data_IF_602123085550
#
_entry.id   IF_602123085550
#
_cell.length_a   1.000
_cell.length_b   1.000
_cell.length_c   1.000
_cell.angle_alpha   90.00
_cell.angle_beta   90.00
_cell.angle_gamma   90.00
#
_symmetry.space_group_name_H-M   'P 1'
#
loop_
_entity.id
_entity.type
_entity.pdbx_description
1 polymer ?
#
# COMPACT_ATOMS: atom_id res chain seq x y z
N UNK A 1 -6.70 -7.10 -46.73
CA UNK A 1 -6.46 -6.05 -45.95
C UNK A 1 -6.62 -5.98 -44.77
N UNK A 2 -5.38 -5.27 -43.77
CA UNK A 2 -5.82 -5.38 -42.72
C UNK A 2 -5.89 -3.85 -41.95
N UNK A 3 -6.25 -3.58 -41.12
CA UNK A 3 -7.28 -2.22 -40.43
C UNK A 3 -7.03 -2.61 -38.97
N UNK A 4 -6.38 -1.37 -38.28
CA UNK A 4 -7.39 -1.31 -37.33
C UNK A 4 -8.69 -0.88 -36.56
N UNK A 5 -9.13 -1.53 -35.72
CA UNK A 5 -10.97 -0.99 -35.37
C UNK A 5 -10.77 0.77 -35.48
N UNK A 6 -11.85 1.46 -36.19
CA UNK A 6 -11.87 2.96 -36.22
C UNK A 6 -10.92 3.67 -37.22
N UNK A 7 -10.17 3.26 -37.87
CA UNK A 7 -9.48 3.22 -39.07
C UNK A 7 -10.05 3.37 -40.39
N UNK A 8 -9.69 4.14 -41.57
CA UNK A 8 -10.08 3.66 -43.17
C UNK A 8 -9.09 3.88 -44.10
N UNK A 9 -9.32 3.16 -44.59
CA UNK A 9 -8.54 2.88 -46.54
C UNK A 9 -9.57 2.75 -47.10
N UNK A 10 -9.51 3.10 -48.78
CA UNK A 10 -9.95 3.43 -49.97
C UNK A 10 -9.77 1.91 -50.82
N UNK A 11 -10.43 0.85 -51.42
CA UNK A 11 -9.68 0.47 -51.96
C UNK A 11 -10.48 0.95 -53.65
N UNK A 12 -9.48 0.55 -54.56
CA UNK A 12 -9.66 1.10 -56.18
C UNK A 12 -10.29 -0.10 -56.97
N UNK A 13 -10.94 -0.22 -57.66
CA UNK A 13 -11.58 -0.98 -58.67
C UNK A 13 -10.53 -0.56 -59.69
N UNK A 14 -10.18 -1.98 -61.03
CA UNK A 14 -10.21 -1.66 -62.13
C UNK A 14 -11.09 -2.41 -63.34
N UNK A 15 -12.00 -1.68 -64.00
CA UNK A 15 -12.69 -2.40 -65.24
C UNK A 15 -11.49 -2.80 -66.22
N UNK A 16 -11.73 -3.91 -67.06
CA UNK A 16 -11.37 -4.71 -68.10
C UNK A 16 -12.40 -4.92 -69.11
N UNK A 17 -12.30 -4.11 -70.29
CA UNK A 17 -10.92 -3.35 -70.65
C UNK A 17 -11.49 -2.14 -70.45
N UNK A 18 -10.58 -1.18 -70.77
CA UNK A 18 -10.32 0.12 -69.95
C UNK A 18 -11.62 1.35 -70.61
N UNK A 19 -11.91 0.73 -71.72
CA UNK A 19 -12.92 1.24 -72.67
C UNK A 19 -14.20 0.92 -72.76
N UNK A 20 -14.31 0.39 -71.56
CA UNK A 20 -15.84 -0.49 -71.57
C UNK A 20 -16.34 0.94 -71.29
N UNK A 21 -18.26 0.92 -72.31
CA UNK A 21 -19.14 1.70 -72.25
C UNK A 21 -19.77 1.56 -71.16
N UNK A 22 -19.13 1.05 -69.99
CA UNK A 22 -20.02 0.99 -68.48
C UNK A 22 -18.81 0.86 -67.94
N UNK A 23 -17.99 1.64 -66.90
CA UNK A 23 -17.05 1.19 -65.83
C UNK A 23 -17.55 1.65 -64.06
N UNK A 24 -19.03 1.79 -64.17
CA UNK A 24 -19.28 1.95 -62.78
C UNK A 24 -19.58 1.08 -61.99
N UNK A 25 -19.50 0.31 -60.82
CA UNK A 25 -19.05 -0.84 -59.81
C UNK A 25 -20.24 -0.32 -58.48
N UNK A 26 -20.67 -1.38 -58.21
CA UNK A 26 -21.13 -1.16 -57.11
C UNK A 26 -20.36 -2.08 -55.60
N UNK A 27 -19.55 -1.63 -54.64
CA UNK A 27 -19.45 -2.41 -53.39
C UNK A 27 -20.44 -2.77 -52.33
N UNK A 28 -20.04 -3.43 -51.62
CA UNK A 28 -20.59 -4.17 -50.68
C UNK A 28 -19.90 -5.07 -49.61
N UNK A 29 -20.29 -4.89 -47.92
CA UNK A 29 -19.63 -5.33 -47.33
C UNK A 29 -20.27 -6.50 -46.94
N UNK A 30 -19.61 -8.05 -46.83
CA UNK A 30 -20.40 -9.34 -46.53
C UNK A 30 -20.64 -9.08 -45.02
N UNK A 31 -20.39 -8.05 -43.67
CA UNK A 31 -20.63 -8.20 -42.85
C UNK A 31 -20.08 -6.37 -42.39
N UNK A 32 -21.47 -5.76 -42.48
CA UNK A 32 -21.63 -4.32 -41.84
C UNK A 32 -21.28 -4.44 -40.63
N UNK A 33 -21.50 -4.89 -39.65
CA UNK A 33 -20.91 -4.57 -38.17
C UNK A 33 -19.60 -4.65 -38.15
N UNK A 34 -18.92 -5.54 -38.59
CA UNK A 34 -17.49 -5.49 -38.91
C UNK A 34 -16.62 -4.57 -39.62
N UNK A 35 -17.17 -4.18 -41.42
CA UNK A 35 -16.96 -2.39 -41.20
C UNK A 35 -17.98 -2.54 -43.00
N UNK A 36 -17.88 -1.10 -42.65
CA UNK A 36 -18.78 -0.41 -44.15
C UNK A 36 -17.54 0.08 -44.85
N UNK A 37 -18.24 -0.34 -46.67
CA UNK A 37 -17.68 0.39 -47.53
C UNK A 37 -18.70 1.63 -48.24
N UNK A 38 -18.34 2.45 -48.42
CA UNK A 38 -19.15 3.41 -49.38
C UNK A 38 -19.20 3.37 -50.79
N UNK A 39 -20.08 4.22 -51.46
CA UNK A 39 -19.80 4.39 -53.15
C UNK A 39 -18.74 4.42 -53.58
N UNK A 40 -17.82 4.89 -53.27
CA UNK A 40 -16.77 5.30 -53.74
C UNK A 40 -15.43 4.38 -53.42
N UNK A 41 -16.15 3.57 -52.86
CA UNK A 41 -14.45 1.84 -52.15
C UNK A 41 -13.66 2.68 -50.66
N UNK A 42 -14.63 3.60 -50.02
CA UNK A 42 -13.81 3.68 -49.07
C UNK A 42 -14.41 3.32 -48.32
N UNK A 43 -13.64 2.78 -47.69
CA UNK A 43 -14.02 1.37 -45.68
C UNK A 43 -13.84 1.96 -44.79
N UNK A 44 -14.76 1.74 -44.08
CA UNK A 44 -14.66 2.54 -42.54
C UNK A 44 -14.55 1.09 -41.70
N UNK A 45 -13.55 0.73 -40.67
CA UNK A 45 -12.78 -0.77 -39.72
C UNK A 45 -14.19 -0.23 -38.64
N UNK A 46 -15.20 -0.80 -38.11
CA UNK A 46 -15.92 -0.85 -37.22
C UNK A 46 -15.69 -1.46 -35.98
N UNK A 47 -15.38 -2.83 -35.96
CA UNK A 47 -14.87 -3.70 -34.78
C UNK A 47 -14.16 -5.00 -35.14
N UNK A 48 -13.82 -5.09 -34.37
CA UNK A 48 -12.67 -6.54 -34.69
C UNK A 48 -13.71 -7.66 -35.44
N UNK A 49 -12.97 -8.15 -36.31
CA UNK A 49 -13.39 -9.33 -37.05
C UNK A 49 -12.94 -9.48 -38.41
N UNK A 50 -13.20 -10.74 -39.44
CA UNK A 50 -12.82 -10.35 -40.61
C UNK A 50 -14.42 -10.77 -41.70
N UNK A 51 -14.43 -10.07 -42.52
CA UNK A 51 -15.43 -9.72 -43.32
C UNK A 51 -14.97 -9.27 -45.06
N UNK A 52 -15.55 -9.61 -45.67
CA UNK A 52 -15.11 -9.39 -47.37
C UNK A 52 -15.82 -8.26 -47.90
N UNK A 53 -15.06 -7.41 -48.59
CA UNK A 53 -15.33 -6.33 -49.43
C UNK A 53 -15.89 -6.97 -50.79
N UNK A 54 -16.59 -6.58 -51.16
CA UNK A 54 -16.99 -7.35 -52.67
C UNK A 54 -17.24 -6.01 -53.48
N UNK A 55 -16.70 -5.96 -55.09
CA UNK A 55 -16.89 -4.97 -55.58
C UNK A 55 -17.68 -5.93 -57.45
N UNK A 56 -18.80 -5.28 -57.52
CA UNK A 56 -19.65 -5.83 -58.75
C UNK A 56 -19.61 -4.59 -59.99
N UNK A 57 -19.81 -5.11 -61.12
CA UNK A 57 -19.89 -4.07 -62.07
C UNK A 57 -20.94 -3.93 -62.31
N UNK A 58 -21.60 -2.81 -62.45
CA UNK A 58 -23.05 -2.47 -62.96
C UNK A 58 -23.74 -3.13 -63.48
N UNK A 59 -23.10 -3.58 -64.85
CA UNK A 59 -23.79 -4.40 -66.11
C UNK A 59 -22.62 -5.52 -65.78
N UNK A 60 -23.22 -6.91 -66.53
CA UNK A 60 -22.63 -8.01 -66.42
C UNK A 60 -22.25 -8.96 -65.58
N UNK A 61 -22.41 -8.13 -63.93
CA UNK A 61 -22.17 -8.85 -62.77
C UNK A 61 -20.93 -9.71 -62.91
N UNK A 62 -19.76 -8.66 -63.31
CA UNK A 62 -18.61 -8.89 -63.15
C UNK A 62 -18.07 -8.75 -61.53
N UNK A 63 -17.40 -9.78 -60.42
CA UNK A 63 -16.99 -9.68 -59.15
C UNK A 63 -15.82 -9.92 -59.10
N UNK A 64 -15.65 -8.80 -57.86
CA UNK A 64 -14.08 -9.51 -56.84
C UNK A 64 -14.09 -9.12 -55.50
N UNK A 65 -13.58 -10.00 -54.70
CA UNK A 65 -14.11 -9.80 -53.44
C UNK A 65 -12.26 -10.35 -52.69
N UNK A 66 -11.89 -9.45 -52.02
CA UNK A 66 -10.88 -9.39 -50.87
C UNK A 66 -11.31 -9.17 -49.46
N UNK A 67 -10.68 -10.39 -48.63
CA UNK A 67 -10.75 -10.94 -47.16
C UNK A 67 -10.15 -9.33 -46.33
N UNK A 68 -10.98 -8.94 -45.50
CA UNK A 68 -10.55 -7.41 -44.66
C UNK A 68 -10.47 -8.03 -43.28
N UNK A 69 -9.83 -8.00 -42.59
CA UNK A 69 -9.36 -8.44 -40.93
C UNK A 69 -9.10 -6.54 -40.26
N UNK A 70 -9.98 -6.97 -39.99
CA UNK A 70 -10.31 -5.48 -38.23
C UNK A 70 -9.36 -6.72 -37.19
N UNK A 71 -8.48 -5.35 -36.67
CA UNK A 71 -7.56 -5.39 -35.31
C UNK A 71 -8.40 -4.56 -34.32
N UNK A 72 -8.27 -5.09 -32.92
CA UNK A 72 -8.07 -4.36 -31.82
C UNK A 72 -6.52 -4.19 -31.24
N UNK A 73 -6.54 -2.58 -31.22
CA UNK A 73 -5.52 -2.18 -30.80
C UNK A 73 -5.48 -2.35 -29.06
N UNK A 74 -4.66 -3.28 -28.88
CA UNK A 74 -4.87 -4.04 -26.84
C UNK A 74 -4.12 -2.54 -26.50
N UNK A 75 -5.18 -1.99 -25.62
CA UNK A 75 -4.13 -0.92 -24.75
C UNK A 75 -3.17 -1.82 -23.38
N UNK A 76 -2.25 -1.67 -23.37
CA UNK A 76 -1.60 -2.27 -22.30
C UNK A 76 -2.17 -1.89 -20.66
N UNK A 77 -1.98 -2.52 -19.82
CA UNK A 77 -1.58 -2.39 -18.56
C UNK A 77 -0.69 -1.88 -18.11
N UNK A 78 -0.59 -0.49 -17.31
CA UNK A 78 0.83 0.25 -17.06
C UNK A 78 1.38 0.24 -15.50
N UNK A 79 0.09 0.21 -14.84
CA UNK A 79 -0.01 -0.23 -13.37
C UNK A 79 -0.95 -0.78 -12.46
N UNK A 80 -0.92 -1.27 -11.54
CA UNK A 80 -2.06 -2.46 -10.67
C UNK A 80 -1.27 -1.10 -8.98
N UNK A 81 -2.64 -0.85 -8.23
CA UNK A 81 -2.19 0.03 -7.19
C UNK A 81 -3.26 -0.91 -6.58
N UNK A 82 -2.97 -1.40 -5.09
CA UNK A 82 -4.13 -1.88 -3.82
C UNK A 82 -4.45 -0.29 -3.19
N UNK A 83 -5.58 -0.92 -2.61
CA UNK A 83 -5.93 0.40 -1.69
C UNK A 83 -5.64 0.68 -0.59
N UNK A 84 -4.98 -0.77 0.28
CA UNK A 84 -4.20 -0.65 1.22
C UNK A 84 -2.73 -0.91 1.22
N UNK A 85 -1.63 -0.47 1.96
CA UNK A 85 -0.43 -0.75 1.94
C UNK A 85 0.01 -1.67 3.62
N UNK A 86 -0.77 -1.37 4.18
CA UNK A 86 -0.81 -2.41 5.67
C UNK A 86 -2.25 -2.69 6.03
N UNK A 87 -2.54 -3.70 6.55
CA UNK A 87 -4.19 -4.22 6.97
C UNK A 87 -3.50 -4.73 8.28
N UNK A 88 -4.73 -4.49 9.40
CA UNK A 88 -4.39 -5.18 10.64
C UNK A 88 -5.92 -5.82 10.46
N UNK A 89 -5.88 -7.40 10.58
CA UNK A 89 -7.20 -7.97 10.91
C UNK A 89 -6.94 -9.08 11.99
N UNK A 90 -7.56 -9.39 12.65
CA UNK A 90 -7.71 -10.27 13.71
C UNK A 90 -7.93 -11.72 13.30
N UNK A 91 -7.39 -12.66 14.48
CA UNK A 91 -7.15 -14.49 13.45
C UNK A 91 -9.30 -14.60 13.66
N UNK A 92 -9.27 -15.18 12.75
CA UNK A 92 -11.06 -15.88 12.29
C UNK A 92 -11.52 -14.97 11.40
N UNK A 93 -11.24 -13.42 11.75
CA UNK A 93 -11.75 -12.63 11.09
C UNK A 93 -11.85 -12.66 9.91
N UNK A 94 -13.03 -11.76 8.43
CA UNK A 94 -12.67 -11.62 7.43
C UNK A 94 -12.36 -10.43 7.15
N UNK A 95 -11.31 -10.07 6.01
CA UNK A 95 -11.54 -8.41 5.96
C UNK A 95 -11.27 -8.60 3.61
N UNK A 96 -11.09 -7.81 3.51
CA UNK A 96 -11.84 -7.10 1.89
C UNK A 96 -10.55 -6.07 1.41
N UNK A 97 -9.78 -6.44 0.34
CA UNK A 97 -9.08 -5.36 -0.31
C UNK A 97 -9.20 -5.40 -1.86
N UNK A 98 -9.71 -4.16 -2.13
CA UNK A 98 -9.34 -4.11 -3.37
C UNK A 98 -7.99 -3.45 -4.24
N UNK A 99 -7.75 -3.55 -6.00
CA UNK A 99 -6.69 -3.45 -6.32
C UNK A 99 -7.45 -2.50 -7.61
N UNK A 100 -6.87 -1.18 -8.17
CA UNK A 100 -6.92 -0.56 -9.28
C UNK A 100 -6.09 -0.94 -10.53
N UNK A 101 -6.78 -1.07 -11.51
CA UNK A 101 -5.64 -0.90 -12.87
C UNK A 101 -6.00 -0.25 -13.46
N UNK A 102 -4.63 0.70 -13.84
CA UNK A 102 -4.63 1.70 -14.81
C UNK A 102 -3.62 1.39 -15.89
N UNK A 103 -3.88 2.09 -17.27
CA UNK A 103 -5.20 3.23 -17.52
C UNK A 103 -5.78 2.55 -16.51
N UNK A 104 -7.33 3.04 -16.96
CA UNK A 104 -8.90 2.88 -16.81
C UNK A 104 -9.58 2.17 -17.90
N UNK A 105 -8.76 2.44 -19.30
CA UNK A 105 -9.14 1.97 -20.54
C UNK A 105 -8.50 0.29 -21.27
N UNK A 106 -7.43 0.09 -20.43
CA UNK A 106 -6.14 -0.99 -20.51
C UNK A 106 -7.71 -1.85 -20.89
N UNK A 107 -7.10 -3.08 -22.27
CA UNK A 107 -7.84 -4.10 -22.61
C UNK A 107 -8.04 -5.28 -22.03
N UNK A 108 -6.97 -5.28 -20.81
CA UNK A 108 -7.41 -6.30 -20.24
C UNK A 108 -6.75 -5.71 -18.61
N UNK A 109 -8.21 -5.74 -17.60
CA UNK A 109 -7.69 -5.67 -16.47
C UNK A 109 -8.07 -6.54 -15.44
N UNK A 110 -8.30 -8.07 -15.66
CA UNK A 110 -7.95 -8.67 -14.79
C UNK A 110 -6.83 -9.15 -13.97
N UNK A 111 -6.78 -9.28 -13.05
CA UNK A 111 -5.95 -9.66 -11.46
C UNK A 111 -5.68 -11.06 -11.16
N UNK A 112 -4.71 -11.15 -10.22
CA UNK A 112 -4.52 -12.61 -9.83
C UNK A 112 -4.04 -11.59 -8.50
N UNK A 113 -4.66 -12.69 -7.09
CA UNK A 113 -4.21 -12.24 -5.82
C UNK A 113 -3.34 -13.79 -5.51
N UNK A 114 -2.48 -13.21 -4.53
CA UNK A 114 -1.80 -14.54 -4.18
C UNK A 114 -1.30 -13.91 -2.17
N UNK A 115 -1.21 -14.87 -1.28
CA UNK A 115 -0.75 -14.94 -0.26
C UNK A 115 0.86 -15.51 -0.19
N UNK A 116 1.70 -14.34 0.53
CA UNK A 116 2.79 -15.33 0.97
C UNK A 116 3.15 -16.40 1.70
N UNK A 117 2.05 -16.29 2.57
CA UNK A 117 2.19 -17.44 3.07
C UNK A 117 0.51 -17.78 3.59
N UNK A 118 -0.51 -18.35 2.80
CA UNK A 118 -1.82 -19.73 3.06
C UNK A 118 -2.29 -19.92 4.73
N UNK A 119 -0.82 -20.59 4.66
CA UNK A 119 -1.41 -21.12 6.52
C UNK A 119 -1.40 -19.66 7.42
N UNK A 120 -1.33 -18.65 7.22
CA UNK A 120 -1.07 -17.35 8.13
C UNK A 120 -2.92 -16.76 7.70
N UNK A 121 -2.68 -16.53 6.24
CA UNK A 121 -4.04 -15.67 5.45
C UNK A 121 -4.27 -16.17 4.44
N UNK A 122 -5.60 -16.58 3.51
CA UNK A 122 -5.43 -16.54 2.05
C UNK A 122 -6.32 -15.54 1.58
N UNK A 123 -6.41 -14.96 0.65
CA UNK A 123 -6.88 -14.58 -0.56
C UNK A 123 -7.64 -15.01 -1.57
N UNK A 124 -8.75 -14.97 -1.87
CA UNK A 124 -9.77 -15.23 -3.21
C UNK A 124 -8.88 -13.99 -4.17
N UNK A 125 -9.83 -14.48 -5.37
CA UNK A 125 -9.29 -13.83 -6.65
C UNK A 125 -9.73 -12.00 -6.75
N UNK A 126 -11.08 -12.30 -6.05
CA UNK A 126 -12.28 -11.13 -5.68
C UNK A 126 -11.26 -9.93 -4.50
N UNK A 127 -10.22 -10.58 -3.92
CA UNK A 127 -10.20 -9.67 -2.92
C UNK A 127 -10.28 -9.77 -1.59
N UNK A 128 -11.31 -11.18 -1.41
CA UNK A 128 -11.58 -11.33 0.15
C UNK A 128 -10.43 -12.24 0.73
N UNK A 129 -10.31 -11.52 1.99
CA UNK A 129 -9.13 -12.37 2.92
C UNK A 129 -9.48 -12.90 3.98
N UNK A 130 -9.00 -13.84 4.55
CA UNK A 130 -9.40 -15.15 5.38
C UNK A 130 -8.19 -15.06 6.40
N UNK A 131 -8.34 -14.48 7.49
CA UNK A 131 -7.48 -14.52 8.63
C UNK A 131 -7.14 -16.23 9.55
N UNK A 132 -6.40 -17.14 9.51
CA UNK A 132 -5.87 -18.18 10.06
C UNK A 132 -5.09 -18.02 11.64
N UNK A 133 -4.37 -17.17 11.69
CA UNK A 133 -3.46 -17.25 12.70
C UNK A 133 -2.54 -16.28 12.79
N UNK A 134 -1.60 -15.78 14.47
CA UNK A 134 -1.13 -14.80 13.80
C UNK A 134 -0.15 -14.41 13.24
N UNK A 135 0.76 -13.86 12.14
CA UNK A 135 1.73 -13.61 12.07
C UNK A 135 1.96 -12.34 10.58
N UNK A 136 2.59 -12.21 10.19
CA UNK A 136 3.19 -11.40 9.16
C UNK A 136 2.63 -11.94 7.58
N UNK A 137 2.38 -11.19 7.24
CA UNK A 137 2.01 -12.04 5.40
C UNK A 137 2.04 -11.12 4.53
N UNK A 138 2.38 -11.08 3.29
CA UNK A 138 2.29 -10.29 2.12
C UNK A 138 1.67 -10.34 1.37
N UNK A 139 0.41 -10.09 0.50
CA UNK A 139 -0.68 -10.11 0.46
C UNK A 139 -0.16 -9.39 -1.42
N UNK A 140 -0.48 -10.33 -2.63
CA UNK A 140 0.34 -9.52 -3.78
C UNK A 140 -0.50 -9.85 -4.39
N UNK A 141 -0.97 -8.66 -5.42
CA UNK A 141 -2.08 -8.23 -6.62
C UNK A 141 -0.99 -8.58 -7.86
N UNK A 142 -1.06 -9.24 -9.02
CA UNK A 142 -0.58 -9.24 -10.40
C UNK A 142 -1.22 -9.07 -11.29
N UNK A 143 -1.34 -7.90 -12.56
CA UNK A 143 -2.50 -7.68 -13.24
C UNK A 143 -1.68 -8.53 -14.08
N UNK A 144 -2.79 -9.25 -14.61
CA UNK A 144 -2.45 -10.17 -16.00
C UNK A 144 -1.92 -10.13 -17.09
N UNK A 145 -2.58 -9.12 -17.18
CA UNK A 145 -1.40 -8.34 -18.69
C UNK A 145 -0.48 -7.12 -18.42
N UNK A 146 0.62 -7.44 -18.95
CA UNK A 146 2.03 -6.59 -18.77
C UNK A 146 2.80 -7.10 -17.13
N UNK A 147 2.05 -8.34 -16.85
CA UNK A 147 2.77 -8.28 -15.41
C UNK A 147 3.09 -7.58 -14.12
N UNK A 148 2.69 -6.61 -14.11
CA UNK A 148 2.85 -5.27 -13.33
C UNK A 148 1.71 -5.73 -11.65
N UNK A 149 2.69 -5.24 -10.67
CA UNK A 149 2.00 -5.92 -9.56
C UNK A 149 2.26 -4.76 -8.23
N UNK A 150 1.69 -5.01 -7.32
CA UNK A 150 1.52 -4.40 -6.28
C UNK A 150 1.07 -4.78 -4.78
N UNK A 151 1.95 -4.42 -4.03
CA UNK A 151 1.22 -5.29 -2.54
C UNK A 151 1.18 -4.24 -1.59
N UNK A 152 0.04 -5.52 -0.66
CA UNK A 152 -0.44 -4.94 0.84
C UNK A 152 0.53 -6.42 1.96
N UNK A 153 1.28 -5.50 3.00
CA UNK A 153 1.36 -6.21 4.57
C UNK A 153 -0.18 -6.39 4.98
N UNK A 154 -0.23 -7.69 5.13
CA UNK A 154 -1.12 -8.22 5.83
C UNK A 154 -1.00 -8.74 7.50
N UNK A 155 -1.17 -7.99 8.31
CA UNK A 155 -0.71 -8.33 9.98
C UNK A 155 -1.96 -8.47 10.96
N UNK A 156 -1.89 -10.24 11.06
CA UNK A 156 -2.90 -10.91 11.53
C UNK A 156 -2.78 -11.21 12.83
N UNK A 157 -3.14 -10.48 14.03
CA UNK A 157 -3.09 -10.75 15.78
C UNK A 157 -4.54 -11.21 16.26
N UNK A 158 -4.69 -11.48 17.62
CA UNK A 158 -5.47 -11.89 18.33
C UNK A 158 -6.37 -10.28 18.72
N UNK A 159 -5.34 -9.94 19.38
CA UNK A 159 -4.97 -8.28 19.96
C UNK A 159 -4.26 -7.17 19.27
N UNK A 160 -4.75 -5.91 19.20
CA UNK A 160 -4.34 -4.19 18.57
C UNK A 160 -4.76 -3.49 19.79
N UNK A 161 -4.00 -2.63 19.66
CA UNK A 161 -3.75 -1.77 20.55
C UNK A 161 -3.97 -0.22 20.05
N UNK A 162 -4.98 0.01 19.53
CA UNK A 162 -5.13 1.71 19.15
C UNK A 162 -4.65 2.54 20.27
N UNK A 163 -3.86 3.34 20.26
CA UNK A 163 -3.15 4.68 20.62
C UNK A 163 -2.57 5.62 19.80
N UNK A 164 -2.83 6.81 19.74
CA UNK A 164 -2.70 8.61 19.03
C UNK A 164 -2.32 7.85 17.09
N UNK A 165 -3.66 7.17 17.00
CA UNK A 165 -3.43 6.82 15.55
C UNK A 165 -2.72 5.97 15.15
N UNK A 166 -1.73 5.14 15.86
CA UNK A 166 -1.31 3.99 15.59
C UNK A 166 -1.92 2.81 16.05
N UNK A 167 -1.44 1.73 15.33
CA UNK A 167 -1.62 0.39 15.84
C UNK A 167 -0.48 -0.66 16.47
N UNK A 168 -0.57 -0.64 17.46
CA UNK A 168 -0.03 -1.65 18.21
C UNK A 168 0.25 -3.39 18.84
N UNK A 169 1.04 -3.91 18.21
CA UNK A 169 0.54 -5.48 18.89
C UNK A 169 1.48 -5.45 20.01
N UNK A 170 0.99 -6.17 20.89
CA UNK A 170 1.07 -6.83 22.21
C UNK A 170 2.39 -7.84 22.19
N UNK A 171 3.40 -8.13 22.67
CA UNK A 171 3.73 -8.33 22.35
C UNK A 171 4.43 -9.49 24.05
N UNK A 172 4.46 -10.41 24.02
CA UNK A 172 4.87 -11.30 25.73
C UNK A 172 6.18 -11.68 25.30
N UNK A 173 7.17 -11.04 26.50
CA UNK A 173 8.54 -11.99 26.61
C UNK A 173 7.67 -13.17 27.37
N UNK A 174 8.35 -14.64 27.11
CA UNK A 174 7.91 -15.44 27.79
C UNK A 174 9.32 -15.55 29.13
N UNK A 175 10.25 -15.52 29.12
CA UNK A 175 11.46 -15.10 29.97
C UNK A 175 10.49 -14.55 31.44
N UNK A 176 10.20 -13.43 31.21
CA UNK A 176 9.70 -12.04 31.93
C UNK A 176 8.40 -12.28 32.21
N UNK A 177 7.64 -12.64 31.80
CA UNK A 177 6.14 -13.05 31.73
C UNK A 177 4.99 -11.56 31.40
N UNK A 178 5.82 -10.55 31.09
CA UNK A 178 5.90 -9.08 30.73
C UNK A 178 5.69 -9.20 29.27
N UNK A 179 4.37 -8.16 29.10
CA UNK A 179 3.80 -7.67 27.40
C UNK A 179 3.99 -6.23 27.57
N UNK A 180 4.96 -6.19 26.32
CA UNK A 180 5.23 -4.85 25.73
C UNK A 180 4.96 -4.62 24.18
N UNK A 181 4.68 -3.74 24.20
CA UNK A 181 4.53 -3.13 22.72
C UNK A 181 5.06 -3.06 21.61
N UNK A 182 5.17 -3.79 20.26
CA UNK A 182 5.63 -4.29 19.60
C UNK A 182 6.88 -3.52 18.86
N UNK A 183 6.57 -1.84 19.29
CA UNK A 183 7.45 -0.72 18.85
C UNK A 183 7.20 0.20 19.82
N UNK A 184 8.38 1.34 19.66
CA UNK A 184 8.75 2.86 20.34
C UNK A 184 6.92 3.30 20.16
N UNK A 185 6.14 4.32 21.16
CA UNK A 185 5.40 5.32 20.93
C UNK A 185 5.69 5.89 19.63
N UNK A 186 4.91 6.36 18.86
CA UNK A 186 5.46 7.19 17.24
C UNK A 186 5.88 6.18 16.14
N UNK A 187 6.08 5.40 16.53
CA UNK A 187 7.05 4.49 15.57
C UNK A 187 6.18 4.21 14.33
N UNK A 188 6.69 4.10 13.10
CA UNK A 188 5.83 3.94 11.95
C UNK A 188 6.03 2.39 11.53
N UNK A 189 7.07 2.15 12.23
CA UNK A 189 7.33 0.51 11.89
C UNK A 189 8.19 -0.03 13.10
N UNK A 190 7.62 -1.65 13.03
CA UNK A 190 8.65 -2.42 14.38
C UNK A 190 10.19 -2.53 13.84
N UNK A 191 11.31 -2.62 14.71
CA UNK A 191 12.74 -2.02 14.37
C UNK A 191 13.19 -3.25 13.74
N UNK A 192 13.82 -3.01 12.16
CA UNK A 192 14.53 -3.83 11.28
C UNK A 192 15.86 -4.12 11.95
N UNK A 193 16.31 -2.99 12.68
CA UNK A 193 17.70 -2.90 12.59
C UNK A 193 17.77 -2.26 14.25
N UNK A 194 19.18 -1.67 14.58
CA UNK A 194 19.71 -1.14 15.48
C UNK A 194 19.66 0.55 15.19
N UNK A 195 19.63 1.22 14.05
CA UNK A 195 19.61 2.08 13.17
C UNK A 195 18.43 2.81 12.59
N UNK A 196 17.11 2.25 12.78
CA UNK A 196 15.58 1.82 11.98
C UNK A 196 15.38 3.19 12.30
N UNK A 197 15.86 4.29 11.87
CA UNK A 197 15.00 5.73 12.24
C UNK A 197 13.47 5.52 12.23
N UNK A 198 13.03 4.90 11.21
CA UNK A 198 11.04 4.86 11.37
C UNK A 198 10.48 3.99 12.59
N UNK A 199 11.76 3.40 12.94
CA UNK A 199 11.28 2.87 14.55
C UNK A 199 11.47 3.33 16.24
N UNK A 200 12.00 5.03 15.83
CA UNK A 200 12.77 5.37 16.93
C UNK A 200 11.60 6.17 17.80
N UNK A 201 10.51 6.08 16.87
CA UNK A 201 9.25 6.99 17.92
C UNK A 201 9.03 8.55 18.00
N UNK A 202 8.26 8.90 19.04
CA UNK A 202 8.98 10.33 19.11
C UNK A 202 9.01 10.55 20.62
N UNK A 203 9.60 12.04 20.63
CA UNK A 203 11.35 12.43 21.87
C UNK A 203 10.35 12.89 22.79
N UNK A 204 9.81 11.65 24.05
CA UNK A 204 9.23 12.36 24.71
C UNK A 204 10.15 12.49 26.63
N UNK A 205 9.54 13.96 27.12
CA UNK A 205 10.44 14.31 28.21
C UNK A 205 9.38 13.79 29.43
N UNK A 206 10.94 13.03 30.27
CA UNK A 206 10.41 11.89 31.52
C UNK A 206 8.97 12.75 31.99
N UNK A 207 8.11 12.37 32.28
CA UNK A 207 6.84 12.77 33.43
C UNK A 207 6.75 14.03 32.76
N UNK A 208 6.76 14.62 31.64
CA UNK A 208 5.93 15.61 30.92
C UNK A 208 4.43 14.96 30.22
N UNK A 209 3.85 15.85 30.25
CA UNK A 209 2.40 14.95 29.43
C UNK A 209 2.71 15.63 27.92
N UNK A 210 2.07 14.65 27.47
CA UNK A 210 2.29 14.19 25.76
C UNK A 210 1.40 15.81 25.18
N UNK A 211 2.45 16.84 24.75
CA UNK A 211 1.11 18.11 24.39
C UNK A 211 1.87 18.49 22.95
N UNK A 212 2.59 17.73 22.44
CA UNK A 212 3.02 18.13 20.94
C UNK A 212 4.46 18.00 20.92
N UNK A 213 5.08 18.52 22.19
CA UNK A 213 6.51 18.44 22.30
C UNK A 213 7.33 17.72 21.68
N UNK A 214 6.68 16.18 21.89
CA UNK A 214 7.01 15.06 21.87
C UNK A 214 7.62 14.43 20.35
N UNK A 215 6.60 15.23 19.47
CA UNK A 215 6.82 15.13 18.14
C UNK A 215 8.20 15.61 17.48
N UNK A 216 9.12 14.58 16.68
CA UNK A 216 10.26 14.99 16.07
C UNK A 216 10.51 16.46 15.14
N UNK A 217 9.53 17.01 15.13
CA UNK A 217 9.92 18.39 14.30
C UNK A 217 8.95 19.21 15.03
N UNK A 218 9.17 19.11 16.46
CA UNK A 218 8.79 19.93 17.64
C UNK A 218 9.65 21.18 17.39
N UNK A 219 9.43 22.70 17.72
CA UNK A 219 10.01 23.80 17.98
C UNK A 219 11.01 23.30 19.47
N UNK A 220 12.00 23.99 19.78
CA UNK A 220 12.80 23.88 20.77
C UNK A 220 12.44 25.28 22.04
N UNK A 221 13.04 24.76 22.92
CA UNK A 221 12.76 25.86 24.14
C UNK A 221 14.49 25.16 24.92
N UNK A 222 14.90 26.45 25.17
CA UNK A 222 16.10 26.26 26.30
C UNK A 222 15.68 26.76 27.70
N UNK A 223 14.76 27.09 27.88
CA UNK A 223 14.23 27.54 29.58
C UNK A 223 13.72 26.66 30.02
N UNK A 224 13.81 25.68 31.55
CA UNK A 224 13.05 25.01 31.87
C UNK A 224 11.73 25.48 32.20
N UNK A 225 10.83 24.60 32.74
CA UNK A 225 9.82 24.68 33.33
C UNK A 225 9.69 24.67 34.81
N UNK A 226 8.93 25.62 35.29
CA UNK A 226 9.07 25.85 37.12
C UNK A 226 7.83 24.91 37.09
N UNK A 227 6.66 24.57 36.66
CA UNK A 227 5.53 24.07 36.40
C UNK A 227 5.73 22.28 35.80
N UNK A 228 4.32 21.61 35.91
CA UNK A 228 4.30 20.42 36.06
C UNK A 228 3.75 20.36 34.62
N UNK A 229 3.52 21.57 33.73
CA UNK A 229 2.64 22.04 32.60
C UNK A 229 3.12 23.29 31.71
N UNK A 230 4.22 23.41 31.46
CA UNK A 230 4.81 24.42 30.59
C UNK A 230 3.69 24.86 29.64
N UNK A 231 3.78 26.52 29.63
CA UNK A 231 3.20 27.69 29.05
C UNK A 231 2.94 27.51 27.55
N UNK A 232 3.79 25.97 26.61
CA UNK A 232 4.01 26.24 25.55
C UNK A 232 4.24 24.74 25.15
N UNK A 233 4.13 23.89 24.07
CA UNK A 233 4.40 22.61 23.22
C UNK A 233 5.71 22.27 23.05
N UNK A 234 6.64 23.41 23.37
CA UNK A 234 8.40 23.53 23.22
C UNK A 234 8.55 21.94 23.40
N UNK A 235 9.81 21.31 23.03
CA UNK A 235 10.48 20.56 23.32
C UNK A 235 11.56 21.37 24.27
N UNK A 236 12.10 21.01 25.13
CA UNK A 236 12.68 21.68 26.15
C UNK A 236 14.41 21.36 25.98
N UNK A 237 15.04 21.85 25.82
CA UNK A 237 16.44 21.11 25.39
C UNK A 237 17.38 21.55 26.82
N UNK A 238 17.87 20.34 27.33
CA UNK A 238 18.51 20.81 28.71
C UNK A 238 20.32 20.06 28.39
N UNK A 239 21.15 21.18 28.66
CA UNK A 239 22.37 21.19 28.73
C UNK A 239 23.30 21.13 29.47
N UNK A 240 22.43 20.27 31.15
CA UNK A 240 23.32 20.40 32.35
C UNK A 240 22.59 18.90 33.31
N UNK A 241 23.67 18.60 34.05
CA UNK A 241 23.30 17.38 34.79
C UNK A 241 21.74 17.86 35.59
N UNK A 242 20.43 16.74 35.61
CA UNK A 242 20.57 15.78 35.46
C UNK A 242 19.88 15.52 34.28
N UNK A 243 19.87 16.23 33.45
CA UNK A 243 18.49 16.68 32.07
C UNK A 243 17.45 16.29 31.76
N UNK A 244 16.56 17.04 33.15
CA UNK A 244 15.21 17.46 33.37
C UNK A 244 15.03 18.54 33.08
N UNK A 245 13.40 18.40 32.58
CA UNK A 245 12.91 19.61 31.53
C UNK A 245 12.26 20.75 32.41
N UNK A 246 12.35 20.06 33.84
CA UNK A 246 11.81 21.03 35.14
C UNK A 246 12.93 21.35 36.16
N UNK A 247 13.15 22.75 37.00
CA UNK A 247 12.99 22.68 37.71
C UNK A 247 12.10 23.87 38.54
N UNK A 248 12.04 23.30 39.79
CA UNK A 248 12.47 21.84 40.59
C UNK A 248 11.75 20.77 39.68
N UNK A 249 12.72 19.64 40.23
CA UNK A 249 12.35 18.11 39.74
C UNK A 249 11.18 17.78 39.98
N UNK A 250 10.50 16.84 39.51
CA UNK A 250 8.90 15.93 39.83
C UNK A 250 8.99 14.59 39.19
N UNK A 251 9.99 13.50 39.81
CA UNK A 251 9.77 12.23 39.16
C UNK A 251 8.66 11.48 39.57
N UNK A 252 7.11 11.88 40.65
CA UNK A 252 6.30 11.14 40.49
C UNK A 252 4.94 11.33 39.35
N UNK A 253 5.33 11.56 38.38
CA UNK A 253 4.26 12.35 36.78
C UNK A 253 4.49 11.06 36.28
N UNK A 254 5.35 10.16 35.99
CA UNK A 254 4.97 8.50 35.24
C UNK A 254 4.86 7.46 35.84
N UNK A 255 4.68 7.51 37.48
CA UNK A 255 4.32 6.13 38.30
C UNK A 255 3.68 5.45 38.26
N UNK A 256 3.27 4.89 37.03
CA UNK A 256 2.17 3.93 37.08
C UNK A 256 1.41 3.98 36.05
N UNK A 257 0.23 2.81 35.07
CA UNK A 257 -0.45 2.68 34.31
C UNK A 257 -1.90 3.74 34.36
N UNK A 258 -2.15 4.11 35.73
CA UNK A 258 -3.52 5.24 35.94
C UNK A 258 -2.55 6.68 36.60
N UNK A 259 -1.34 7.07 36.45
CA UNK A 259 -0.65 8.07 36.46
C UNK A 259 -1.08 9.47 35.64
N UNK A 260 -0.64 10.40 36.01
CA UNK A 260 -1.45 11.38 35.37
C UNK A 260 -0.67 11.88 33.83
N UNK A 261 0.43 11.92 33.67
CA UNK A 261 1.04 11.76 32.33
C UNK A 261 1.55 10.88 31.87
N UNK A 262 1.46 10.04 32.40
CA UNK A 262 1.75 8.35 31.74
C UNK A 262 1.18 8.44 30.05
N UNK A 263 2.23 8.46 29.13
CA UNK A 263 1.75 9.02 27.28
C UNK A 263 1.77 7.31 27.31
N UNK A 264 1.18 6.61 27.65
CA UNK A 264 1.10 4.83 27.08
C UNK A 264 -0.29 4.93 27.00
N UNK A 265 -0.83 3.60 26.09
CA UNK A 265 -1.89 2.80 26.07
C UNK A 265 -2.67 2.74 27.49
N UNK A 266 -4.09 3.00 27.51
CA UNK A 266 -4.64 2.39 29.08
C UNK A 266 -3.84 1.00 28.93
N UNK A 267 -3.79 0.77 30.62
CA UNK A 267 -3.19 -0.55 31.05
C UNK A 267 -1.26 -0.81 30.78
N UNK A 268 -0.98 0.53 29.91
CA UNK A 268 0.52 0.42 29.85
C UNK A 268 0.65 1.70 30.47
N UNK A 269 2.18 1.08 30.88
CA UNK A 269 3.11 2.21 31.58
C UNK A 269 4.56 2.43 31.19
N UNK A 270 5.31 3.34 31.18
CA UNK A 270 6.81 3.59 31.08
C UNK A 270 7.29 1.99 32.35
N UNK A 271 8.29 1.67 31.40
CA UNK A 271 8.65 0.48 32.33
C UNK A 271 9.52 1.05 33.80
N UNK A 272 9.46 0.59 34.45
CA UNK A 272 10.95 1.20 35.79
C UNK A 272 12.11 0.62 34.90
N UNK A 273 12.94 1.29 35.57
CA UNK A 273 14.61 0.90 35.75
C UNK A 273 15.10 -0.66 35.87
N UNK A 274 13.92 -1.09 36.71
CA UNK A 274 14.31 -2.60 37.27
C UNK A 274 13.69 -3.60 36.03
N UNK A 275 12.46 -3.24 35.64
CA UNK A 275 11.88 -3.75 35.06
C UNK A 275 12.56 -3.86 33.36
N UNK A 276 12.96 -2.65 33.27
CA UNK A 276 13.72 -2.63 31.88
C UNK A 276 14.75 -3.76 32.29
N UNK A 277 15.29 -3.10 33.25
CA UNK A 277 16.96 -4.18 33.16
C UNK A 277 16.50 -5.72 32.78
N UNK A 278 15.66 -6.02 33.93
CA UNK A 278 14.82 -7.58 33.98
C UNK A 278 14.68 -8.31 32.39
N UNK A 279 13.71 -6.70 31.49
CA UNK A 279 13.54 -7.44 30.07
C UNK A 279 15.32 -7.63 29.43
N UNK A 280 15.82 -6.70 29.77
CA UNK A 280 17.27 -7.18 29.12
C UNK A 280 17.93 -8.15 28.89
N UNK A 281 18.19 -8.30 30.44
CA UNK A 281 18.55 -9.32 31.04
C UNK A 281 18.23 -10.55 30.30
N UNK A 282 16.98 -10.99 29.96
CA UNK A 282 16.25 -11.71 29.95
C UNK A 282 16.74 -12.34 28.17
N UNK A 283 17.05 -11.21 27.57
CA UNK A 283 17.39 -11.57 26.16
C UNK A 283 19.00 -11.52 25.95
N UNK A 284 20.12 -11.56 26.98
CA UNK A 284 22.04 -11.50 27.11
C UNK A 284 21.84 -13.05 27.28
N UNK A 285 20.55 -13.90 27.90
CA UNK A 285 20.95 -15.21 27.92
C UNK A 285 20.11 -16.27 27.01
N UNK A 286 19.92 -15.67 25.83
CA UNK A 286 19.99 -16.27 24.02
C UNK A 286 20.34 -15.43 23.41
N UNK A 287 21.44 -15.49 22.52
CA UNK A 287 22.00 -14.96 21.39
C UNK A 287 20.42 -14.48 20.67
N UNK A 288 20.24 -12.94 20.63
CA UNK A 288 19.50 -12.65 19.92
C UNK A 288 19.56 -11.45 19.56
N UNK A 289 20.28 -10.80 19.13
CA UNK A 289 20.40 -9.07 18.60
C UNK A 289 19.53 -8.71 17.96
N UNK A 290 17.95 -8.54 18.70
CA UNK A 290 16.79 -7.75 17.33
C UNK A 290 16.37 -6.53 18.52
N UNK A 291 16.33 -5.66 18.23
CA UNK A 291 16.04 -4.46 18.81
C UNK A 291 16.79 -3.50 20.20
N UNK A 292 17.76 -2.78 19.80
CA UNK A 292 18.99 -1.73 20.54
C UNK A 292 18.95 -0.46 19.04
N UNK A 293 17.73 0.19 18.71
CA UNK A 293 17.67 1.33 18.42
C UNK A 293 19.04 2.09 19.38
N UNK A 294 20.16 2.20 19.01
CA UNK A 294 21.61 2.78 19.49
C UNK A 294 21.57 4.64 18.42
N UNK A 295 20.49 5.41 19.52
CA UNK A 295 21.21 6.62 19.14
C UNK A 295 22.84 7.14 19.45
N UNK A 296 23.59 6.78 18.38
CA UNK A 296 24.97 7.37 18.47
C UNK A 296 24.63 9.14 18.50
N UNK A 297 24.77 9.80 18.99
CA UNK A 297 25.35 11.04 19.52
C UNK A 297 24.70 12.60 19.52
N UNK A 298 23.34 12.28 19.72
CA UNK A 298 22.26 13.29 20.31
C UNK A 298 21.69 12.90 21.63
N UNK A 299 21.98 13.81 23.12
CA UNK A 299 21.28 13.76 23.96
C UNK A 299 19.87 13.00 23.81
N UNK A 300 19.52 12.26 24.53
CA UNK A 300 18.67 11.53 24.94
C UNK A 300 17.62 11.53 24.48
N UNK A 301 17.48 10.05 23.34
CA UNK A 301 16.71 9.37 23.04
C UNK A 301 16.18 8.56 24.04
N UNK A 302 14.74 8.63 24.42
CA UNK A 302 14.02 8.13 25.03
C UNK A 302 13.41 6.99 24.47
N UNK A 303 14.19 5.95 24.20
CA UNK A 303 13.12 4.86 23.47
C UNK A 303 12.74 4.07 24.57
N UNK A 304 11.11 4.83 24.12
CA UNK A 304 9.80 4.19 25.21
C UNK A 304 9.80 2.96 24.55
N UNK A 305 10.09 2.12 24.99
CA UNK A 305 9.64 0.66 25.03
C UNK A 305 8.46 0.90 26.62
N UNK A 306 7.37 0.36 26.03
CA UNK A 306 6.48 0.28 27.14
C UNK A 306 6.18 -1.17 27.24
N UNK A 307 6.03 -0.88 28.63
CA UNK A 307 5.42 -1.93 29.46
C UNK A 307 4.06 -2.45 30.12
N UNK A 308 2.75 -3.77 29.80
CA UNK A 308 1.95 -3.89 30.16
C UNK A 308 1.91 -4.15 31.33
N UNK A 309 0.99 -3.52 32.52
CA UNK A 309 0.67 -4.54 33.74
C UNK A 309 -0.66 -5.05 33.78
N UNK A 310 -0.22 -6.24 33.51
CA UNK A 310 -1.65 -7.02 34.43
C UNK A 310 -1.57 -7.39 35.79
#
# INVERSE_FOLDING_TARGET
VELSEGSNTSLIAMVSPPNASNTAVVWTSADKSIAVVDSQGKISALKEGETYIKVTTEDGNYSDSCLLVVNTIAVPVEEVQVSDKIMYVRVNEAATITATVLPEFASNKSVVWSSSDETIASITDDGEITAYKEGEVLLIVIAQDGGHADSCTLIVNNEFIMHNAFVYIPVVNPATGKTWLDRNLGASQVATSSTDERAYGDLYQWGRQADGHEKRNSNIAAVLSDSDTPDHDKFIIVNATPNDWRTPQNNALWQGPEHKNNPCPAGYKVPTQVEWQEELDSWAAKMIWVLLARSLNYQWQVIVLILLER
#
